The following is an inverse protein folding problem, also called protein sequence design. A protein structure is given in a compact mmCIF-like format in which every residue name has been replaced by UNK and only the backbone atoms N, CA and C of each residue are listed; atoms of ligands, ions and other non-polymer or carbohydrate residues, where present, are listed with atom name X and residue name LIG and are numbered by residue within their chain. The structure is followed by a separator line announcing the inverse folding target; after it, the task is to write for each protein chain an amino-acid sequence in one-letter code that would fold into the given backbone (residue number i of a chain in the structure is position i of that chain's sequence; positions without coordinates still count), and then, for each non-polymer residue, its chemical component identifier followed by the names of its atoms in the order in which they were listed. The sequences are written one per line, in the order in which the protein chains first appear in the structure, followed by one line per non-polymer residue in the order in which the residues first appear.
data_IF_900405887093
#
_entry.id   IF_900405887093
#
_cell.length_a   1.000
_cell.length_b   1.000
_cell.length_c   1.000
_cell.angle_alpha   90.00
_cell.angle_beta   90.00
_cell.angle_gamma   90.00
#
_symmetry.space_group_name_H-M   'P 1'
#
loop_
_entity.id
_entity.type
_entity.pdbx_description
1 polymer ?
#
# COMPACT_ATOMS: atom_id res chain seq x y z
N UNK A 1 -8.31 26.02 -14.94
CA UNK A 1 -8.21 25.97 -13.60
C UNK A 1 -7.75 25.92 -12.90
N UNK A 2 -6.84 27.00 -12.86
CA UNK A 2 -5.46 27.05 -12.10
C UNK A 2 -4.85 28.82 -11.90
N UNK A 3 -6.50 29.30 -11.13
CA UNK A 3 -6.40 30.64 -10.70
C UNK A 3 -7.24 30.99 -9.17
N UNK A 4 -8.30 29.71 -8.52
CA UNK A 4 -8.89 29.72 -7.20
C UNK A 4 -8.63 28.60 -6.56
N UNK A 5 -8.29 29.41 -5.31
CA UNK A 5 -8.18 28.38 -3.83
C UNK A 5 -9.46 27.16 -4.02
N UNK A 6 -8.97 25.82 -4.32
CA UNK A 6 -10.54 24.92 -4.24
C UNK A 6 -10.38 24.61 -2.20
N UNK A 7 -11.38 23.68 -2.32
CA UNK A 7 -12.25 23.26 -1.17
C UNK A 7 -12.08 21.69 -1.36
N UNK A 8 -11.00 21.12 -1.00
CA UNK A 8 -10.86 19.63 -1.24
C UNK A 8 -10.91 18.58 -0.33
N UNK A 9 -11.73 18.12 0.07
CA UNK A 9 -12.08 16.63 0.41
C UNK A 9 -11.78 15.59 0.29
N UNK A 10 -10.49 14.80 1.13
CA UNK A 10 -9.81 13.71 0.82
C UNK A 10 -10.35 12.34 2.00
N UNK A 11 -10.54 11.39 1.30
CA UNK A 11 -11.09 10.33 1.88
C UNK A 11 -10.58 9.22 2.35
N UNK A 12 -10.12 9.22 3.51
CA UNK A 12 -8.80 8.40 3.84
C UNK A 12 -7.41 8.88 3.93
N UNK A 13 -7.05 8.73 5.44
CA UNK A 13 -5.76 9.28 5.48
C UNK A 13 -4.64 8.59 6.13
N UNK A 14 -4.42 7.97 4.97
CA UNK A 14 -3.28 6.96 4.79
C UNK A 14 -2.16 7.22 3.87
N UNK A 15 -1.24 6.30 2.77
CA UNK A 15 -0.25 7.01 2.18
C UNK A 15 -0.90 8.05 1.11
N UNK A 16 -2.09 7.27 0.08
CA UNK A 16 -2.40 8.10 -0.80
C UNK A 16 -3.24 9.13 -0.68
N UNK A 17 -3.67 9.47 0.58
CA UNK A 17 -4.54 10.17 0.42
C UNK A 17 -3.46 11.54 1.57
N UNK A 18 -2.59 11.19 1.89
CA UNK A 18 -1.76 11.87 2.62
C UNK A 18 -0.75 12.44 1.62
N UNK A 19 -0.60 11.98 0.70
CA UNK A 19 0.47 12.14 -0.67
C UNK A 19 -0.19 13.29 -0.94
N UNK A 20 -1.06 13.37 -1.14
CA UNK A 20 -2.47 13.95 -1.93
C UNK A 20 -2.58 15.83 -1.30
N UNK A 21 -2.70 15.39 -0.04
CA UNK A 21 -3.14 16.31 0.54
C UNK A 21 -1.62 16.58 1.06
N UNK A 22 -0.62 16.50 1.44
CA UNK A 22 0.67 17.34 1.26
C UNK A 22 0.78 17.60 0.04
N UNK A 23 0.95 17.21 -1.13
CA UNK A 23 0.63 18.33 -2.34
C UNK A 23 -0.52 19.43 -2.68
N UNK A 24 -1.50 18.86 -2.28
CA UNK A 24 -2.66 20.05 -2.56
C UNK A 24 -1.99 21.12 -1.49
N UNK A 25 -1.82 21.05 0.03
CA UNK A 25 -1.40 21.76 0.93
C UNK A 25 0.23 22.60 0.02
N UNK A 26 0.72 22.18 -0.40
CA UNK A 26 1.77 23.10 -0.89
C UNK A 26 1.59 23.54 -2.62
N UNK A 27 0.36 23.88 -2.83
CA UNK A 27 -0.69 23.92 -4.06
C UNK A 27 -1.69 24.81 -3.50
N UNK A 28 -1.35 25.34 -2.33
CA UNK A 28 -2.27 26.29 -1.83
C UNK A 28 -3.65 26.17 -1.48
N UNK A 29 -4.21 24.24 -1.75
CA UNK A 29 -5.34 24.53 -1.53
C UNK A 29 -6.25 24.39 -0.75
N UNK A 30 -7.10 24.28 0.21
CA UNK A 30 -7.84 24.18 1.04
C UNK A 30 -7.95 22.35 1.53
N UNK A 31 -7.61 21.37 2.56
CA UNK A 31 -7.53 20.27 2.57
C UNK A 31 -8.23 19.93 3.81
N UNK A 32 -9.05 19.23 3.88
CA UNK A 32 -9.85 18.01 4.91
C UNK A 32 -9.34 16.85 4.61
N UNK A 33 -8.63 15.68 5.28
CA UNK A 33 -8.84 14.60 5.39
C UNK A 33 -9.54 13.99 6.15
N UNK A 34 -10.92 13.21 5.60
CA UNK A 34 -11.64 12.34 6.72
C UNK A 34 -11.08 10.95 6.81
N UNK A 35 -10.81 10.67 7.86
CA UNK A 35 -10.10 9.55 7.96
C UNK A 35 -11.30 8.65 9.10
N UNK A 36 -11.28 7.02 8.51
CA UNK A 36 -12.61 6.40 9.73
C UNK A 36 -11.90 6.12 10.97
N UNK A 37 -10.16 5.83 10.88
CA UNK A 37 -9.65 5.37 12.28
C UNK A 37 -9.65 6.71 13.35
N UNK A 38 -10.44 6.11 14.45
CA UNK A 38 -10.58 7.09 15.44
C UNK A 38 -9.17 7.70 16.18
N UNK A 39 -8.38 7.67 16.12
CA UNK A 39 -7.02 8.09 16.33
C UNK A 39 -6.05 8.30 15.08
N UNK A 40 -4.93 9.69 15.87
CA UNK A 40 -3.82 9.70 15.12
C UNK A 40 -2.76 8.80 14.89
N UNK A 41 -2.80 8.17 16.23
CA UNK A 41 -1.27 7.28 16.31
C UNK A 41 -2.21 5.91 15.52
N UNK A 42 -1.12 5.41 15.41
CA UNK A 42 -1.01 4.02 14.23
C UNK A 42 -0.03 3.03 15.09
N UNK A 43 -0.24 1.84 15.32
CA UNK A 43 0.25 0.89 15.57
C UNK A 43 1.06 0.52 13.96
N UNK A 44 2.75 0.19 14.54
CA UNK A 44 3.10 -0.34 13.07
C UNK A 44 2.23 -2.02 12.57
N UNK A 45 1.96 -1.75 11.09
CA UNK A 45 2.07 -2.60 10.37
C UNK A 45 2.37 -3.80 10.15
N UNK A 46 3.89 -3.71 10.52
CA UNK A 46 5.14 -5.09 10.09
C UNK A 46 5.24 -4.42 8.88
N UNK A 47 4.79 -3.93 7.99
CA UNK A 47 4.73 -3.83 6.67
C UNK A 47 5.75 -3.17 6.22
N UNK A 48 6.90 -4.31 5.28
CA UNK A 48 7.80 -3.80 4.44
C UNK A 48 6.84 -2.88 3.53
N UNK A 49 7.92 -2.07 2.77
CA UNK A 49 7.85 -1.54 1.40
C UNK A 49 8.68 -1.03 0.56
N UNK A 50 8.81 -0.76 -0.57
CA UNK A 50 9.53 -0.09 -1.52
C UNK A 50 8.84 1.11 -2.06
N UNK A 51 9.51 2.36 -2.03
CA UNK A 51 9.28 3.72 -2.28
C UNK A 51 10.05 3.60 -3.77
N UNK A 52 9.20 3.00 -4.99
CA UNK A 52 9.57 3.32 -6.21
C UNK A 52 9.95 4.31 -6.96
N UNK A 53 10.31 4.77 -8.24
CA UNK A 53 10.17 5.84 -9.06
C UNK A 53 9.76 7.29 -8.37
N UNK A 54 7.96 6.91 -8.79
CA UNK A 54 7.22 8.08 -8.36
C UNK A 54 7.14 8.51 -7.25
N UNK A 55 7.53 7.56 -5.98
CA UNK A 55 7.80 7.82 -4.55
C UNK A 55 8.88 8.33 -4.40
N UNK A 56 10.24 8.21 -4.86
CA UNK A 56 11.24 9.04 -4.70
C UNK A 56 10.82 10.22 -5.31
N UNK A 57 10.24 10.62 -6.51
CA UNK A 57 9.94 11.97 -7.16
C UNK A 57 9.28 12.88 -6.49
N UNK A 58 7.79 11.97 -6.16
CA UNK A 58 6.71 12.74 -4.86
C UNK A 58 7.80 13.02 -3.49
N UNK A 59 8.67 12.24 -3.04
CA UNK A 59 9.26 12.54 -2.02
C UNK A 59 10.08 13.99 -2.58
N UNK A 60 10.74 13.56 -3.46
CA UNK A 60 11.95 14.63 -3.73
C UNK A 60 11.40 16.42 -4.01
N UNK A 61 10.03 15.89 -4.53
CA UNK A 61 9.26 17.34 -4.69
C UNK A 61 8.61 17.97 -3.27
N UNK A 62 7.77 17.06 -2.73
CA UNK A 62 7.00 17.68 -1.77
C UNK A 62 7.15 17.30 -0.17
N UNK A 63 8.23 16.68 0.24
CA UNK A 63 8.92 16.30 1.19
C UNK A 63 9.88 16.58 1.67
N UNK A 64 10.14 17.89 2.48
CA UNK A 64 10.53 18.76 3.53
C UNK A 64 11.70 18.36 4.70
N UNK A 65 11.37 17.27 5.22
CA UNK A 65 12.25 16.40 5.67
C UNK A 65 13.36 16.40 5.14
N UNK A 66 14.50 16.54 5.51
CA UNK A 66 15.92 16.02 4.68
C UNK A 66 16.67 15.41 5.72
N UNK A 67 17.47 15.49 6.84
CA UNK A 67 18.24 15.22 8.34
C UNK A 67 17.48 13.77 8.73
N UNK A 68 16.67 13.49 8.55
CA UNK A 68 16.01 11.73 8.78
C UNK A 68 16.25 10.81 7.71
N UNK A 69 16.49 9.86 7.59
CA UNK A 69 16.80 8.71 6.85
C UNK A 69 15.22 8.14 6.68
N UNK A 70 14.90 7.29 5.98
CA UNK A 70 13.39 7.02 6.04
C UNK A 70 13.48 5.59 5.01
N UNK A 71 14.61 5.06 4.50
CA UNK A 71 14.54 3.74 4.59
C UNK A 71 16.14 2.97 4.10
N UNK A 72 15.91 1.94 3.98
CA UNK A 72 17.33 0.70 3.76
C UNK A 72 17.68 0.76 2.93
N UNK A 73 18.61 0.53 2.05
CA UNK A 73 19.38 0.12 0.42
C UNK A 73 18.98 -0.96 0.58
N UNK A 74 18.90 -1.72 -0.31
CA UNK A 74 19.07 -3.24 -0.93
C UNK A 74 19.55 -3.17 -2.65
N UNK A 75 20.74 -3.38 -3.33
CA UNK A 75 21.08 -3.63 -4.37
C UNK A 75 20.90 -4.48 -5.49
N UNK A 76 20.14 -5.74 -4.40
CA UNK A 76 20.21 -6.93 -5.66
C UNK A 76 18.74 -7.27 -5.28
N UNK A 77 17.80 -8.30 -6.08
CA UNK A 77 16.55 -8.66 -5.76
C UNK A 77 17.42 -10.19 -6.11
N UNK A 78 17.59 -11.51 -5.59
CA UNK A 78 17.80 -12.25 -5.35
C UNK A 78 16.95 -13.26 -5.50
N UNK A 79 16.64 -14.16 -6.36
CA UNK A 79 15.36 -15.52 -6.18
C UNK A 79 16.51 -16.63 -6.04
N UNK A 80 16.27 -17.39 -5.08
CA UNK A 80 17.09 -18.68 -4.36
C UNK A 80 15.95 -19.87 -4.23
N UNK A 81 16.19 -20.90 -4.99
CA UNK A 81 15.93 -22.50 -4.57
C UNK A 81 15.86 -22.83 -3.29
N UNK A 82 15.20 -24.24 -3.05
CA UNK A 82 14.80 -24.71 -1.68
C UNK A 82 16.09 -25.28 -1.14
N UNK A 83 17.53 -24.98 -1.43
CA UNK A 83 18.93 -25.07 -1.27
C UNK A 83 19.34 -23.87 -1.55
N UNK A 84 18.84 -22.51 -1.33
CA UNK A 84 19.73 -21.80 -1.34
C UNK A 84 20.52 -21.20 -2.59
N UNK A 85 20.43 -21.80 -3.49
CA UNK A 85 20.88 -21.13 -4.99
C UNK A 85 20.39 -20.55 -5.20
N UNK A 86 21.40 -19.30 -5.72
CA UNK A 86 21.09 -17.88 -6.71
C UNK A 86 20.63 -18.43 -8.09
N UNK A 87 18.81 -18.47 -8.38
CA UNK A 87 18.80 -19.18 -9.62
C UNK A 87 18.15 -18.02 -10.89
N UNK A 88 18.44 -16.29 -9.90
CA UNK A 88 18.17 -15.02 -10.74
C UNK A 88 18.65 -14.28 -9.74
N UNK A 89 20.02 -13.21 -10.35
CA UNK A 89 20.01 -12.18 -9.40
C UNK A 89 19.52 -10.77 -10.87
N UNK A 90 19.09 -9.75 -9.83
CA UNK A 90 18.74 -8.74 -10.36
C UNK A 90 19.33 -7.43 -9.89
N UNK A 91 19.98 -7.02 -10.50
CA UNK A 91 20.17 -5.18 -9.82
C UNK A 91 18.96 -4.40 -9.94
N UNK A 92 18.77 -3.98 -8.59
CA UNK A 92 17.54 -2.58 -8.49
C UNK A 92 17.76 -2.09 -7.91
N UNK A 93 17.70 -1.18 -7.42
CA UNK A 93 18.13 -0.02 -6.54
C UNK A 93 17.13 0.14 -5.83
N UNK A 94 17.02 -0.87 -4.74
CA UNK A 94 15.59 -0.81 -3.30
C UNK A 94 15.93 0.24 -2.50
N UNK A 95 14.83 1.38 -2.52
CA UNK A 95 14.52 2.11 -1.24
C UNK A 95 13.18 1.09 -0.62
N UNK A 96 13.86 0.62 0.66
CA UNK A 96 13.23 -0.26 1.14
C UNK A 96 12.75 0.47 2.65
N UNK A 97 11.58 0.36 2.95
CA UNK A 97 10.79 1.05 3.68
C UNK A 97 9.87 0.57 4.40
N UNK A 98 9.15 1.25 5.90
CA UNK A 98 8.14 0.31 6.62
C UNK A 98 6.73 1.35 6.12
N UNK A 99 5.73 0.72 6.28
CA UNK A 99 4.43 1.97 6.47
C UNK A 99 4.23 2.68 7.30
N UNK A 100 5.17 2.11 8.92
CA UNK A 100 4.58 3.44 10.07
C UNK A 100 5.48 4.90 9.63
N UNK A 101 7.01 4.39 8.68
CA UNK A 101 7.79 5.31 8.63
C UNK A 101 7.39 6.07 7.52
N UNK A 102 6.65 5.63 6.59
CA UNK A 102 6.54 6.90 5.43
C UNK A 102 5.06 7.09 5.81
N UNK A 103 4.12 6.34 6.72
CA UNK A 103 2.56 7.20 7.24
C UNK A 103 3.12 8.82 8.17
N UNK A 104 4.11 8.65 9.11
CA UNK A 104 4.90 9.73 9.97
C UNK A 104 5.43 10.78 9.55
N UNK A 105 6.24 10.48 8.65
CA UNK A 105 6.74 11.11 7.34
C UNK A 105 5.61 12.28 6.71
N UNK A 106 4.31 11.63 6.34
CA UNK A 106 3.75 12.41 5.46
C UNK A 106 2.69 13.70 6.50
N UNK A 107 2.59 12.60 7.32
CA UNK A 107 1.67 13.26 8.52
C UNK A 107 2.68 14.39 8.96
N UNK A 108 3.79 14.60 9.40
CA UNK A 108 4.74 15.50 9.44
C UNK A 108 4.85 16.99 8.36
N UNK A 109 4.55 16.43 7.18
CA UNK A 109 4.50 17.31 6.01
C UNK A 109 3.37 17.75 6.10
N UNK A 110 2.27 17.57 6.17
CA UNK A 110 0.76 17.45 6.26
C UNK A 110 0.20 18.50 7.05
N UNK A 111 0.15 18.02 8.27
CA UNK A 111 -0.14 18.64 9.58
C UNK A 111 0.72 18.79 10.70
N UNK A 112 2.14 18.60 10.31
CA UNK A 112 2.73 18.96 11.89
C UNK A 112 2.66 17.95 12.64
N UNK A 113 2.16 16.49 12.55
CA UNK A 113 2.07 15.84 13.28
C UNK A 113 3.16 14.95 14.27
N UNK A 114 3.57 15.42 15.13
CA UNK A 114 4.79 14.84 15.75
C UNK A 114 4.80 13.36 16.36
N UNK A 115 5.48 12.46 16.06
CA UNK A 115 6.04 11.07 16.30
C UNK A 115 7.34 10.74 16.83
N UNK A 116 7.06 9.51 16.65
CA UNK A 116 8.16 9.02 17.16
C UNK A 116 9.86 8.80 16.40
N UNK A 117 9.16 9.03 14.90
CA UNK A 117 9.34 8.72 13.41
C UNK A 117 9.84 10.18 12.77
N UNK A 118 9.13 11.17 13.54
CA UNK A 118 9.35 12.84 13.22
C UNK A 118 9.34 13.30 14.21
N UNK A 119 10.01 13.84 15.39
CA UNK A 119 10.03 14.16 16.54
C UNK A 119 10.06 15.72 16.03
N UNK A 120 10.44 16.18 15.16
CA UNK A 120 10.35 18.04 14.68
C UNK A 120 9.96 17.72 13.16
N UNK A 121 9.02 17.95 13.21
CA UNK A 121 8.30 18.13 11.67
C UNK A 121 8.52 19.71 11.27
N UNK A 122 8.63 20.11 9.75
CA UNK A 122 8.96 21.13 9.09
C UNK A 122 7.85 21.79 9.81
N UNK A 123 7.61 23.07 10.13
CA UNK A 123 6.85 24.12 10.21
C UNK A 123 5.33 24.00 9.40
N UNK A 124 4.44 24.00 9.12
CA UNK A 124 3.11 24.83 8.38
C UNK A 124 3.52 26.02 8.03
N UNK A 125 4.21 26.38 6.38
CA UNK A 125 3.46 27.86 5.89
C UNK A 125 2.69 27.49 5.11
N UNK A 126 1.65 28.08 5.78
CA UNK A 126 0.08 28.26 4.43
C UNK A 126 0.13 29.44 4.61
N UNK A 127 -0.43 29.50 3.44
CA UNK A 127 -1.07 30.97 2.79
C UNK A 127 -1.95 31.18 3.33
N UNK A 128 -2.07 32.93 3.40
CA UNK A 128 -3.22 33.61 4.27
C UNK A 128 -4.84 33.40 3.85
N UNK A 129 -5.29 32.64 5.10
CA UNK A 129 -6.48 32.27 4.82
C UNK A 129 -7.14 30.34 3.99
N UNK A 130 -5.44 29.90 4.03
CA UNK A 130 -5.69 28.37 3.60
C UNK A 130 -5.85 27.67 5.22
N UNK A 131 -6.63 26.82 4.91
CA UNK A 131 -7.16 25.60 5.91
C UNK A 131 -6.85 23.94 5.17
N UNK A 132 -5.48 23.67 6.34
CA UNK A 132 -5.41 22.05 6.35
C UNK A 132 -5.86 21.40 7.45
N UNK A 133 -6.63 20.27 7.36
CA UNK A 133 -7.44 19.38 8.82
C UNK A 133 -6.82 17.92 8.09
N UNK A 134 -6.60 17.46 9.63
CA UNK A 134 -7.09 15.65 9.22
C UNK A 134 -7.57 15.48 10.14
N UNK A 135 -9.09 14.93 10.53
CA UNK A 135 -9.95 14.87 10.91
C UNK A 135 -10.14 13.16 11.09
N UNK A 136 -9.94 12.79 12.26
CA UNK A 136 -10.23 11.34 12.53
C UNK A 136 -11.71 10.55 13.46
N UNK A 137 -11.64 9.21 13.05
CA UNK A 137 -12.84 9.21 13.28
C UNK A 137 -14.16 9.29 12.49
N UNK A 138 -13.88 10.14 11.48
CA UNK A 138 -14.77 10.24 10.22
C UNK A 138 -15.19 9.50 8.92
N UNK A 139 -16.20 8.27 9.13
CA UNK A 139 -16.25 7.56 8.57
C UNK A 139 -17.30 7.84 7.25
N UNK A 140 -16.85 8.36 6.22
CA UNK A 140 -17.42 8.57 4.67
C UNK A 140 -18.68 7.40 4.50
N UNK A 141 -20.14 7.58 4.47
CA UNK A 141 -21.17 6.76 4.17
C UNK A 141 -21.73 7.32 2.70
N UNK A 142 -21.67 8.56 2.38
CA UNK A 142 -21.63 8.66 1.17
C UNK A 142 -20.65 9.37 0.08
N UNK A 143 -20.87 9.77 -1.50
CA UNK A 143 -20.32 10.20 -2.13
C UNK A 143 -21.78 10.94 -2.76
N UNK A 144 -22.01 11.76 -3.47
CA UNK A 144 -23.10 12.27 -4.52
C UNK A 144 -22.90 13.83 -5.45
N UNK A 145 -22.89 14.05 -6.56
CA UNK A 145 -22.91 14.85 -7.41
C UNK A 145 -24.17 15.35 -8.07
N UNK A 146 -24.55 16.74 -7.87
CA UNK A 146 -25.55 17.24 -9.10
C UNK A 146 -25.04 18.70 -9.22
N UNK A 147 -25.42 18.73 -10.51
CA UNK A 147 -25.36 19.92 -11.58
C UNK A 147 -25.14 21.51 -10.89
N UNK A 148 -26.54 21.40 -10.10
CA UNK A 148 -26.74 22.63 -9.70
C UNK A 148 -26.48 22.58 -8.26
N UNK A 149 -26.12 21.51 -7.64
CA UNK A 149 -26.52 21.41 -6.42
C UNK A 149 -24.55 21.32 -6.10
N UNK A 150 -23.93 20.42 -7.09
CA UNK A 150 -22.51 20.43 -6.62
C UNK A 150 -22.64 18.82 -6.43
N UNK A 151 -21.14 19.21 -5.49
CA UNK A 151 -20.37 17.81 -5.01
C UNK A 151 -20.99 17.96 -3.42
N UNK A 152 -21.13 16.63 -2.65
CA UNK A 152 -21.27 15.62 -1.77
C UNK A 152 -21.01 15.01 -1.00
N UNK A 153 -20.25 15.37 0.11
CA UNK A 153 -19.75 14.23 0.85
C UNK A 153 -20.48 13.94 2.24
N UNK A 154 -21.09 12.45 2.19
CA UNK A 154 -21.38 12.37 4.05
C UNK A 154 -20.84 11.60 4.02
N UNK A 155 -20.25 11.38 5.53
CA UNK A 155 -19.71 10.99 6.59
C UNK A 155 -20.18 11.09 7.93
N UNK A 156 -19.92 10.09 8.86
CA UNK A 156 -20.95 9.52 9.82
C UNK A 156 -19.30 9.90 11.15
N UNK A 157 -19.47 10.31 11.98
CA UNK A 157 -18.54 10.52 13.12
C UNK A 157 -18.62 9.13 14.05
N UNK A 158 -17.57 8.07 13.51
CA UNK A 158 -17.35 6.69 14.71
C UNK A 158 -17.91 6.97 16.06
N UNK A 159 -17.37 8.06 16.86
CA UNK A 159 -17.85 8.22 18.11
C UNK A 159 -19.07 8.81 18.44
N UNK A 160 -19.71 9.90 17.76
CA UNK A 160 -20.85 10.36 17.94
C UNK A 160 -22.27 9.46 17.54
N UNK A 161 -21.69 9.35 16.37
CA UNK A 161 -22.77 8.29 15.75
C UNK A 161 -23.79 9.40 14.52
N UNK A 162 -23.33 10.58 14.94
CA UNK A 162 -23.57 11.91 14.10
C UNK A 162 -23.39 11.99 12.72
N UNK A 163 -24.48 11.78 12.07
CA UNK A 163 -23.99 12.38 10.40
C UNK A 163 -23.77 14.32 9.87
N UNK A 164 -23.04 14.29 9.03
CA UNK A 164 -22.71 15.79 8.98
C UNK A 164 -22.11 15.24 6.79
N UNK A 165 -22.36 16.78 6.46
CA UNK A 165 -22.20 16.41 5.15
C UNK A 165 -21.54 18.12 4.73
N UNK A 166 -20.56 17.49 3.87
CA UNK A 166 -19.85 18.63 3.34
C UNK A 166 -20.25 18.72 1.42
N UNK A 167 -19.43 19.83 1.45
CA UNK A 167 -19.61 20.76 0.35
C UNK A 167 -18.67 21.07 -0.82
N UNK A 168 -17.57 20.02 -1.10
CA UNK A 168 -16.20 20.47 -1.37
C UNK A 168 -16.07 20.41 -2.99
N UNK A 169 -15.06 21.30 -3.81
CA UNK A 169 -14.87 21.99 -5.32
C UNK A 169 -14.32 20.67 -5.69
N UNK A 170 -13.69 19.41 -4.90
CA UNK A 170 -13.12 18.43 -5.20
C UNK A 170 -13.00 17.49 -4.31
N UNK A 171 -13.06 16.28 -4.57
CA UNK A 171 -12.66 14.88 -4.20
C UNK A 171 -11.60 13.73 -4.23
N UNK A 172 -10.96 13.49 -3.69
CA UNK A 172 -10.11 12.50 -3.49
C UNK A 172 -10.34 11.16 -2.32
N UNK A 173 -10.91 10.07 -3.39
CA UNK A 173 -11.22 9.04 -2.75
C UNK A 173 -9.88 7.86 -2.56
N UNK A 174 -9.22 8.32 -1.25
CA UNK A 174 -8.22 7.46 -1.20
C UNK A 174 -8.41 6.35 -0.06
N UNK A 175 -9.74 5.70 -0.11
CA UNK A 175 -9.98 4.96 1.39
C UNK A 175 -9.53 3.48 0.88
N UNK A 176 -8.59 2.91 0.11
CA UNK A 176 -7.96 2.07 0.19
C UNK A 176 -7.87 0.84 0.34
N UNK A 177 -7.88 -0.29 -0.32
CA UNK A 177 -8.38 -1.43 -0.66
C UNK A 177 -9.69 -2.25 -0.54
N UNK A 178 -10.52 -1.57 0.52
CA UNK A 178 -11.61 -2.05 0.92
C UNK A 178 -12.76 -0.51 0.60
N UNK A 179 -12.19 0.29 -0.25
CA UNK A 179 -13.03 1.59 -0.76
C UNK A 179 -14.45 1.19 -0.52
N UNK A 180 -15.03 2.15 0.37
CA UNK A 180 -16.56 2.02 0.40
C UNK A 180 -16.93 3.18 -0.90
N UNK A 181 -16.11 4.41 -1.42
CA UNK A 181 -16.50 4.82 -1.97
C UNK A 181 -16.34 4.37 -3.73
N UNK A 182 -15.31 3.47 -4.14
CA UNK A 182 -15.69 2.73 -5.00
C UNK A 182 -16.98 1.98 -5.15
N UNK A 183 -17.04 1.03 -4.06
CA UNK A 183 -18.09 -0.19 -3.68
C UNK A 183 -19.80 0.92 -4.13
N UNK A 184 -20.26 2.38 -3.60
CA UNK A 184 -20.97 3.48 -3.88
C UNK A 184 -21.16 3.64 -5.63
N UNK A 185 -19.88 4.09 -6.10
CA UNK A 185 -19.47 4.66 -7.55
C UNK A 185 -19.85 3.43 -8.49
N UNK A 186 -19.26 2.27 -8.13
CA UNK A 186 -19.21 0.85 -9.33
C UNK A 186 -19.72 -0.49 -8.27
N UNK A 187 -21.17 -0.51 -7.81
CA UNK A 187 -21.56 -1.53 -7.02
C UNK A 187 -21.70 -2.81 -7.29
N UNK A 188 -21.62 -2.98 -8.78
CA UNK A 188 -21.07 -4.25 -9.31
C UNK A 188 -19.89 -4.85 -9.75
N UNK A 189 -18.87 -3.54 -9.28
CA UNK A 189 -17.80 -4.06 -9.69
C UNK A 189 -17.04 -5.81 -8.35
N UNK A 190 -16.53 -6.52 -9.21
CA UNK A 190 -16.21 -7.69 -8.24
C UNK A 190 -15.00 -7.43 -7.68
N UNK A 191 -14.77 -8.24 -6.60
CA UNK A 191 -13.36 -7.94 -6.10
C UNK A 191 -12.59 -9.31 -5.51
N UNK A 192 -12.29 -10.17 -6.68
CA UNK A 192 -12.42 -12.02 -6.45
C UNK A 192 -10.74 -12.20 -5.29
N UNK A 193 -11.24 -13.03 -4.49
CA UNK A 193 -9.75 -13.54 -4.02
C UNK A 193 -8.93 -14.11 -4.76
N UNK A 194 -7.52 -13.88 -5.02
CA UNK A 194 -6.86 -14.51 -5.32
C UNK A 194 -5.99 -15.66 -5.47
N UNK A 195 -6.75 -16.37 -4.59
CA UNK A 195 -6.44 -18.10 -3.80
C UNK A 195 -5.52 -18.23 -2.92
N UNK A 196 -4.82 -17.43 -2.29
CA UNK A 196 -3.72 -17.31 -1.16
C UNK A 196 -3.86 -15.99 -0.33
N UNK A 197 -2.81 -16.44 0.68
CA UNK A 197 -3.20 -15.59 1.86
C UNK A 197 -1.80 -15.33 1.90
N UNK A 198 -1.08 -14.24 2.71
CA UNK A 198 -0.11 -13.34 2.79
C UNK A 198 0.52 -13.29 4.14
N UNK A 199 1.06 -14.19 4.80
CA UNK A 199 1.68 -14.37 6.52
C UNK A 199 2.55 -12.97 6.08
N UNK A 200 2.97 -12.38 7.06
CA UNK A 200 3.99 -11.14 7.50
C UNK A 200 3.98 -10.90 8.56
N UNK A 201 5.11 -10.53 9.08
CA UNK A 201 6.08 -10.69 10.47
C UNK A 201 7.10 -9.92 10.13
N UNK A 202 7.85 -9.15 11.27
CA UNK A 202 9.07 -8.74 11.60
C UNK A 202 10.14 -9.15 12.36
N UNK A 203 11.46 -9.33 12.35
CA UNK A 203 11.80 -9.62 13.35
C UNK A 203 13.13 -8.39 13.60
N UNK A 204 13.43 -7.46 15.00
CA UNK A 204 14.98 -6.78 15.96
C UNK A 204 15.97 -7.48 14.93
N UNK A 205 16.83 -6.91 14.62
CA UNK A 205 17.92 -7.26 13.35
C UNK A 205 18.87 -7.66 14.78
N UNK A 206 18.76 -7.03 15.89
CA UNK A 206 19.88 -7.39 16.60
C UNK A 206 19.08 -8.94 17.37
N UNK A 207 18.49 -9.38 17.23
CA UNK A 207 17.96 -10.96 17.34
C UNK A 207 17.83 -11.89 16.31
N UNK A 208 18.84 -11.01 15.33
CA UNK A 208 19.15 -12.48 14.05
C UNK A 208 20.31 -12.64 14.00
N UNK A 209 21.01 -13.30 13.49
CA UNK A 209 21.83 -14.65 13.39
C UNK A 209 23.13 -13.77 12.66
N UNK A 210 23.99 -13.93 12.72
CA UNK A 210 25.46 -13.04 11.90
C UNK A 210 24.76 -13.87 10.36
N UNK A 211 24.54 -15.40 10.34
CA UNK A 211 24.43 -15.77 9.42
C UNK A 211 23.45 -15.78 8.22
N UNK A 212 22.32 -15.03 9.14
CA UNK A 212 20.84 -15.06 8.29
C UNK A 212 21.16 -13.41 7.76
N UNK A 213 21.89 -12.42 8.68
CA UNK A 213 22.28 -11.19 8.49
C UNK A 213 23.08 -10.90 7.20
N UNK A 214 24.07 -11.89 6.88
CA UNK A 214 25.03 -12.07 6.24
C UNK A 214 24.35 -12.58 4.94
N UNK A 215 23.31 -13.82 4.67
CA UNK A 215 22.19 -14.13 3.73
C UNK A 215 21.82 -12.70 3.32
N UNK A 216 21.29 -11.99 4.09
CA UNK A 216 20.60 -11.02 3.40
C UNK A 216 21.12 -9.49 3.33
N UNK A 217 22.85 -9.27 3.84
CA UNK A 217 23.27 -8.73 3.27
C UNK A 217 23.53 -7.55 1.77
N UNK A 218 23.03 -6.47 1.85
CA UNK A 218 22.52 -5.61 0.24
C UNK A 218 21.59 -6.29 -0.41
N UNK A 219 20.80 -6.89 0.03
CA UNK A 219 19.60 -8.46 -1.06
C UNK A 219 18.50 -7.99 -0.12
N UNK A 220 17.61 -8.28 -1.62
CA UNK A 220 16.08 -8.41 -1.44
C UNK A 220 16.15 -9.94 -2.34
N UNK A 221 15.59 -10.79 -0.81
CA UNK A 221 15.51 -12.28 -1.07
C UNK A 221 14.15 -12.58 -1.36
N UNK A 222 13.96 -13.61 -2.62
CA UNK A 222 13.10 -14.46 -2.95
C UNK A 222 13.77 -15.62 -2.66
N UNK A 223 12.92 -16.30 -1.58
CA UNK A 223 12.47 -17.50 -1.80
C UNK A 223 11.86 -18.43 -2.32
N UNK A 224 11.78 -19.24 -3.20
CA UNK A 224 11.05 -20.27 -3.44
C UNK A 224 10.88 -21.36 -3.23
N UNK A 225 9.75 -22.58 -3.20
CA UNK A 225 9.21 -24.01 -3.29
C UNK A 225 8.05 -23.97 -4.03
N UNK A 226 7.45 -25.30 -3.59
CA UNK A 226 6.49 -25.61 -4.42
C UNK A 226 5.44 -25.32 -3.56
N UNK A 227 4.74 -24.25 -4.60
CA UNK A 227 3.85 -23.57 -4.41
C UNK A 227 3.20 -22.48 -2.91
N UNK A 228 4.49 -21.94 -3.12
CA UNK A 228 4.50 -20.84 -2.47
C UNK A 228 5.61 -20.20 -2.05
N UNK A 229 5.91 -19.00 -2.00
CA UNK A 229 7.12 -18.51 -1.83
C UNK A 229 7.23 -17.22 -0.45
N UNK A 230 8.63 -16.71 -0.19
CA UNK A 230 9.26 -15.75 0.86
C UNK A 230 10.10 -14.86 0.48
N UNK A 231 9.29 -13.87 0.91
CA UNK A 231 10.16 -12.26 0.46
C UNK A 231 10.83 -11.79 1.89
N UNK A 232 12.02 -11.65 1.79
CA UNK A 232 12.80 -11.40 3.03
C UNK A 232 13.80 -10.34 2.62
N UNK A 233 13.57 -9.09 3.43
CA UNK A 233 14.77 -7.87 3.14
C UNK A 233 14.83 -7.20 4.53
N UNK A 234 15.81 -6.23 4.78
CA UNK A 234 15.67 -5.20 5.67
C UNK A 234 15.13 -4.16 5.56
N UNK A 235 14.36 -3.44 6.85
CA UNK A 235 13.35 -2.26 6.70
C UNK A 235 13.99 -1.35 7.87
N UNK A 236 13.32 0.06 8.17
CA UNK A 236 13.61 0.47 9.34
C UNK A 236 13.35 0.59 10.67
N UNK A 237 13.68 0.50 11.60
CA UNK A 237 13.45 0.24 13.30
C UNK A 237 12.24 0.81 13.80
N UNK A 238 11.93 0.54 15.21
CA UNK A 238 10.58 1.47 15.38
C UNK A 238 10.26 2.96 15.41
N UNK A 239 11.66 3.83 15.14
CA UNK A 239 11.82 4.77 15.28
C UNK A 239 12.34 5.70 13.91
N UNK A 240 12.23 4.65 13.22
CA UNK A 240 12.99 4.57 11.81
C UNK A 240 14.48 4.66 11.53
N UNK A 241 14.88 4.51 12.51
CA UNK A 241 16.79 4.12 12.38
C UNK A 241 16.85 2.90 11.54
N UNK A 242 18.00 3.43 10.65
CA UNK A 242 18.36 2.92 9.30
C UNK A 242 19.97 2.37 9.88
N UNK A 243 20.16 2.27 11.45
CA UNK A 243 21.62 1.56 11.81
C UNK A 243 21.58 0.36 12.02
N UNK A 244 22.87 -0.62 11.50
CA UNK A 244 22.62 -1.75 11.69
C UNK A 244 22.77 -2.23 12.94
N UNK A 245 21.78 -3.02 13.53
CA UNK A 245 21.44 -3.73 14.85
C UNK A 245 20.30 -3.41 14.97
N UNK A 246 19.80 -1.71 15.13
CA UNK A 246 18.21 -1.08 15.12
C UNK A 246 17.30 -1.40 14.13
N UNK A 247 17.46 -1.67 13.03
CA UNK A 247 16.35 -2.08 11.66
C UNK A 247 15.54 -3.56 12.27
N UNK A 248 14.79 -3.65 11.46
CA UNK A 248 13.99 -4.79 11.36
C UNK A 248 14.46 -5.53 10.17
N UNK A 249 14.20 -7.20 9.82
CA UNK A 249 14.28 -7.58 8.90
C UNK A 249 12.56 -8.07 8.80
N UNK A 250 12.15 -8.11 7.90
CA UNK A 250 10.95 -7.98 6.94
C UNK A 250 10.53 -9.29 6.60
N UNK A 251 9.76 -10.19 6.62
CA UNK A 251 9.07 -11.76 5.82
C UNK A 251 7.80 -11.41 5.46
N UNK A 252 7.78 -11.95 4.55
CA UNK A 252 6.06 -11.95 3.40
C UNK A 252 6.51 -13.56 3.05
N UNK A 253 5.65 -14.55 3.25
CA UNK A 253 5.49 -15.75 3.11
C UNK A 253 4.13 -15.84 2.11
N UNK A 254 3.85 -15.82 1.06
CA UNK A 254 2.78 -16.17 0.16
C UNK A 254 2.15 -18.06 0.04
N UNK A 255 1.50 -18.02 0.74
CA UNK A 255 0.67 -19.30 1.27
C UNK A 255 -0.74 -19.44 0.40
N UNK A 256 -0.43 -20.77 -0.32
CA UNK A 256 -2.31 -20.72 -1.36
C UNK A 256 -2.70 -21.79 -0.53
N UNK A 257 -4.02 -20.85 -0.18
CA UNK A 257 -4.95 -21.32 0.17
C UNK A 257 -6.94 -21.09 -0.07
N UNK A 258 -7.38 -22.17 -0.49
CA UNK A 258 -8.11 -21.83 -1.20
C UNK A 258 -9.56 -21.28 -0.21
N UNK A 259 -10.21 -20.39 -0.61
CA UNK A 259 -11.40 -19.35 0.02
C UNK A 259 -12.49 -20.60 1.02
N UNK A 260 -13.21 -21.70 0.16
CA UNK A 260 -14.17 -22.40 0.76
C UNK A 260 -13.24 -23.41 1.67
N UNK A 261 -11.89 -23.50 1.80
CA UNK A 261 -11.38 -24.28 2.72
C UNK A 261 -11.55 -24.37 3.97
N UNK A 262 -11.80 -25.62 5.23
CA UNK A 262 -11.55 -25.54 6.29
C UNK A 262 -10.03 -24.48 7.18
N UNK A 263 -9.36 -24.67 6.16
CA UNK A 263 -8.01 -24.48 6.50
C UNK A 263 -7.80 -22.68 6.67
N UNK A 264 -8.64 -22.16 5.44
CA UNK A 264 -8.56 -20.94 5.29
C UNK A 264 -10.08 -20.33 6.02
N UNK A 265 -11.24 -21.11 6.57
CA UNK A 265 -11.84 -20.21 7.38
C UNK A 265 -11.02 -20.06 9.05
N UNK A 266 -10.39 -21.50 9.35
CA UNK A 266 -9.73 -21.21 10.60
C UNK A 266 -9.31 -20.15 10.75
N UNK A 267 -7.60 -20.05 9.35
CA UNK A 267 -6.90 -18.87 9.29
C UNK A 267 -7.63 -17.33 9.92
N UNK A 268 -8.32 -17.13 8.83
CA UNK A 268 -9.15 -15.83 9.18
C UNK A 268 -10.28 -15.55 10.25
N UNK A 269 -10.27 -16.86 11.30
CA UNK A 269 -10.92 -16.36 12.24
C UNK A 269 -10.02 -16.12 13.33
N UNK A 270 -10.04 -14.13 14.50
CA UNK A 270 -9.29 -13.98 14.91
C UNK A 270 -9.37 -15.16 16.21
N UNK A 271 -8.61 -14.45 17.45
CA UNK A 271 -8.20 -14.86 18.85
C UNK A 271 -9.80 -14.97 19.89
N UNK A 272 -10.89 -13.97 19.37
CA UNK A 272 -12.27 -13.32 19.48
C UNK A 272 -13.09 -14.37 18.43
N UNK A 273 -12.67 -15.20 17.95
CA UNK A 273 -13.54 -16.04 17.00
C UNK A 273 -14.80 -14.62 16.16
N UNK A 274 -13.92 -13.44 15.58
CA UNK A 274 -14.60 -12.97 14.70
C UNK A 274 -13.73 -13.52 13.31
N UNK A 275 -14.83 -13.82 12.58
CA UNK A 275 -13.68 -13.96 11.06
C UNK A 275 -14.15 -12.70 9.83
N UNK A 276 -12.77 -12.72 9.64
CA UNK A 276 -12.24 -11.27 8.65
C UNK A 276 -12.49 -11.88 7.16
N UNK A 277 -13.08 -10.53 6.71
CA UNK A 277 -12.92 -10.86 5.17
C UNK A 277 -11.53 -10.58 4.34
N UNK A 278 -10.43 -9.88 4.99
CA UNK A 278 -9.55 -9.51 4.45
C UNK A 278 -7.94 -9.33 5.12
N UNK A 279 -8.06 -9.45 6.35
CA UNK A 279 -6.70 -9.23 7.16
C UNK A 279 -7.37 -9.74 8.89
N UNK A 280 -6.70 -11.02 9.28
CA UNK A 280 -6.59 -10.59 10.56
C UNK A 280 -5.42 -10.07 11.41
N UNK A 281 -5.73 -8.73 12.10
CA UNK A 281 -4.63 -7.80 12.19
C UNK A 281 -3.64 -8.85 13.53
N UNK A 282 -2.61 -7.49 13.54
CA UNK A 282 -1.96 -7.92 15.00
C UNK A 282 -2.11 -8.15 16.15
N UNK A 283 -1.78 -8.93 16.43
CA UNK A 283 -2.32 -9.56 18.00
C UNK A 283 -3.70 -10.36 17.80
N UNK A 284 -3.90 -10.50 16.93
CA UNK A 284 -5.24 -11.34 17.02
C UNK A 284 -5.28 -12.81 15.72
N UNK A 285 -4.15 -13.12 15.01
CA UNK A 285 -3.62 -14.15 14.92
C UNK A 285 -4.15 -15.62 16.11
N UNK A 286 -4.52 -16.44 15.67
CA UNK A 286 -4.64 -17.49 16.89
C UNK A 286 -3.13 -18.31 17.09
N UNK A 287 -2.71 -18.50 18.42
CA UNK A 287 -1.46 -18.56 18.58
C UNK A 287 -1.11 -20.04 18.18
N UNK A 288 -2.09 -20.77 18.16
CA UNK A 288 -2.17 -22.16 17.62
C UNK A 288 -2.20 -22.43 16.52
N UNK A 289 -2.79 -21.15 15.56
CA UNK A 289 -2.56 -21.23 14.03
C UNK A 289 -1.16 -21.05 13.90
N UNK A 290 -0.77 -19.90 14.70
CA UNK A 290 0.37 -19.75 14.08
C UNK A 290 1.76 -20.72 14.29
N UNK A 291 1.64 -20.96 15.49
CA UNK A 291 2.04 -23.05 16.00
C UNK A 291 2.43 -23.70 15.08
N UNK A 292 1.13 -24.17 14.59
CA UNK A 292 1.35 -24.94 13.17
C UNK A 292 2.44 -24.15 12.03
N UNK A 293 2.33 -23.07 11.33
CA UNK A 293 2.53 -22.47 10.44
C UNK A 293 4.36 -22.05 11.05
N UNK A 294 4.69 -22.53 12.27
CA UNK A 294 6.07 -22.32 12.65
C UNK A 294 6.55 -23.72 12.44
N UNK A 295 5.60 -25.04 12.84
CA UNK A 295 6.09 -26.16 12.98
C UNK A 295 6.45 -26.28 11.38
N UNK A 296 5.82 -26.16 10.62
CA UNK A 296 5.54 -26.18 9.20
C UNK A 296 7.06 -25.40 8.74
N UNK A 297 7.27 -24.47 8.81
CA UNK A 297 8.42 -23.78 8.66
C UNK A 297 9.52 -24.31 8.92
N UNK A 298 9.17 -24.28 10.39
CA UNK A 298 10.76 -25.64 11.21
C UNK A 298 11.18 -26.85 10.40
N UNK A 299 9.99 -27.59 10.00
CA UNK A 299 10.37 -29.03 9.10
C UNK A 299 10.78 -28.75 7.56
N UNK A 300 10.46 -27.21 6.96
CA UNK A 300 10.35 -27.47 5.20
C UNK A 300 11.23 -26.21 4.91
N UNK A 301 11.68 -25.17 6.03
CA UNK A 301 12.48 -23.82 5.48
C UNK A 301 13.79 -24.45 5.23
N UNK A 302 14.85 -23.89 5.00
CA UNK A 302 15.92 -23.27 5.15
C UNK A 302 16.62 -22.67 6.28
N UNK A 303 17.62 -23.15 6.73
CA UNK A 303 18.03 -22.19 7.91
C UNK A 303 17.87 -20.36 8.12
N UNK A 304 18.18 -19.95 7.31
CA UNK A 304 17.97 -18.38 7.33
C UNK A 304 16.47 -17.73 7.48
N UNK A 305 15.02 -18.61 6.79
CA UNK A 305 14.38 -18.68 6.95
C UNK A 305 13.71 -18.96 7.93
N UNK A 306 13.72 -20.12 8.24
CA UNK A 306 13.58 -20.63 9.24
C UNK A 306 13.96 -20.14 10.63
N UNK A 307 15.04 -19.73 10.44
CA UNK A 307 15.10 -18.84 11.92
C UNK A 307 14.10 -17.41 12.23
N UNK A 308 13.62 -17.05 10.77
CA UNK A 308 13.02 -15.61 10.66
C UNK A 308 11.44 -16.10 11.20
N UNK A 309 10.86 -17.14 10.61
CA UNK A 309 9.82 -17.31 11.00
C UNK A 309 9.37 -17.88 12.44
N UNK A 310 10.32 -18.48 13.21
CA UNK A 310 10.27 -18.95 14.59
C UNK A 310 10.73 -17.99 15.35
N UNK A 311 11.27 -16.80 14.99
CA UNK A 311 11.29 -15.53 15.59
C UNK A 311 10.03 -14.57 15.55
N UNK A 312 9.30 -14.32 14.59
CA UNK A 312 8.23 -13.52 14.42
C UNK A 312 7.01 -13.93 15.33
N UNK A 313 7.06 -13.12 16.88
CA UNK A 313 6.19 -12.75 17.16
C UNK A 313 4.76 -12.50 17.05
N UNK A 314 4.73 -11.50 16.57
CA UNK A 314 3.31 -11.31 16.23
C UNK A 314 3.00 -10.83 14.80
N UNK A 315 2.60 -12.17 14.22
CA UNK A 315 2.35 -12.09 12.12
C UNK A 315 0.95 -11.58 12.29
N UNK A 316 0.69 -11.40 11.37
CA UNK A 316 -0.73 -10.94 10.81
C UNK A 316 -0.85 -11.50 9.50
N UNK A 317 -2.18 -11.92 8.81
CA UNK A 317 -2.27 -12.50 7.83
C UNK A 317 -3.38 -11.66 7.11
N UNK A 318 -3.21 -11.93 5.34
CA UNK A 318 -3.77 -10.83 4.90
C UNK A 318 -4.31 -12.01 3.25
N UNK A 319 -5.50 -11.92 2.85
CA UNK A 319 -5.81 -12.63 2.16
C UNK A 319 -6.10 -11.74 0.82
N UNK A 320 -5.30 -11.93 -0.23
CA UNK A 320 -4.93 -11.00 -1.49
C UNK A 320 -5.83 -11.50 -2.32
N UNK A 321 -6.54 -10.03 -3.01
CA UNK A 321 -7.59 -9.62 -3.59
C UNK A 321 -7.08 -8.63 -4.84
N UNK A 322 -7.25 -8.72 -6.13
CA UNK A 322 -7.24 -7.68 -6.92
C UNK A 322 -8.20 -7.13 -8.08
N UNK A 323 -8.33 -6.01 -8.28
CA UNK A 323 -9.58 -5.24 -9.00
C UNK A 323 -8.96 -3.85 -9.33
N UNK A 324 -9.60 -3.47 -10.43
CA UNK A 324 -9.35 -1.74 -11.44
C UNK A 324 -11.10 -1.47 -11.05
N UNK A 325 -11.05 -0.32 -11.12
CA UNK A 325 -12.15 0.67 -11.19
C UNK A 325 -12.50 0.50 -12.69
N UNK A 326 -13.83 0.56 -12.92
CA UNK A 326 -14.05 1.18 -14.66
C UNK A 326 -13.33 2.57 -14.99
N UNK A 327 -13.25 3.46 -13.63
CA UNK A 327 -12.97 4.80 -14.07
C UNK A 327 -11.89 5.39 -13.22
N UNK A 328 -10.95 6.03 -13.06
CA UNK A 328 -9.84 6.92 -12.12
C UNK A 328 -11.13 8.01 -12.02
N UNK A 329 -11.55 8.81 -12.65
CA UNK A 329 -12.27 10.41 -12.23
C UNK A 329 -13.96 9.92 -12.31
N UNK A 330 -14.65 10.49 -11.58
CA UNK A 330 -15.97 10.95 -11.81
C UNK A 330 -16.71 11.92 -11.89
N UNK A 331 -17.77 12.02 -12.43
CA UNK A 331 -18.41 13.65 -11.96
C UNK A 331 -17.68 14.39 -12.65
N UNK A 332 -17.59 14.33 -13.82
CA UNK A 332 -16.49 15.37 -14.93
C UNK A 332 -15.64 16.07 -13.98
N UNK A 333 -14.60 14.96 -13.44
CA UNK A 333 -13.45 15.36 -12.49
C UNK A 333 -13.73 15.99 -11.73
N UNK A 334 -14.43 16.14 -11.16
CA UNK A 334 -15.02 16.60 -9.59
C UNK A 334 -14.54 15.28 -8.16
N UNK A 335 -14.50 14.19 -8.77
CA UNK A 335 -14.15 12.89 -8.05
C UNK A 335 -12.91 11.92 -8.53
N UNK A 336 -11.92 11.54 -7.30
CA UNK A 336 -10.63 11.35 -8.30
C UNK A 336 -10.76 9.29 -7.01
N UNK A 337 -10.64 8.75 -7.90
CA UNK A 337 -10.56 7.34 -6.96
C UNK A 337 -9.00 7.14 -7.40
N UNK A 338 -8.20 7.01 -5.65
CA UNK A 338 -6.42 7.07 -6.20
C UNK A 338 -6.09 5.93 -5.57
N UNK A 339 -5.23 5.44 -5.57
CA UNK A 339 -4.02 4.33 -4.81
C UNK A 339 -4.79 2.91 -4.89
N UNK A 340 -5.30 2.04 -3.79
CA UNK A 340 -5.75 1.24 -3.62
C UNK A 340 -7.25 1.50 -3.84
N UNK A 341 -7.56 2.53 -3.51
CA UNK A 341 -9.50 2.91 -3.92
C UNK A 341 -9.27 2.90 -5.45
N UNK A 342 -8.30 3.36 -6.49
CA UNK A 342 -8.73 3.12 -7.71
C UNK A 342 -8.49 1.38 -8.29
N UNK A 343 -6.95 0.81 -7.75
CA UNK A 343 -6.65 -0.11 -8.70
C UNK A 343 -5.73 -0.88 -7.36
N UNK A 344 -6.22 -2.04 -6.97
CA UNK A 344 -5.80 -3.49 -5.71
C UNK A 344 -4.62 -3.99 -6.92
N UNK A 345 -3.37 -4.71 -6.45
CA UNK A 345 -2.91 -5.03 -6.79
C UNK A 345 -2.52 -6.27 -6.26
N UNK A 346 -1.86 -7.77 -6.79
CA UNK A 346 -1.43 -8.51 -6.12
C UNK A 346 0.03 -7.66 -5.62
N UNK A 347 0.44 -7.91 -4.49
CA UNK A 347 1.69 -7.36 -4.14
C UNK A 347 3.20 -8.08 -4.87
N UNK A 348 3.01 -8.91 -5.46
CA UNK A 348 4.07 -9.35 -6.23
C UNK A 348 5.15 -9.00 -6.75
N UNK A 349 4.38 -7.45 -7.13
CA UNK A 349 5.01 -6.69 -7.68
C UNK A 349 5.69 -5.07 -7.33
N UNK A 350 5.28 -4.86 -6.14
CA UNK A 350 5.63 -4.25 -5.13
C UNK A 350 5.09 -2.42 -5.56
N UNK A 351 4.58 -2.83 -6.52
CA UNK A 351 3.76 -1.28 -7.01
C UNK A 351 2.59 -0.41 -6.42
N UNK A 352 1.84 -0.97 -5.44
CA UNK A 352 0.99 0.17 -4.63
C UNK A 352 1.28 1.40 -3.96
N UNK A 353 2.62 1.22 -3.36
CA UNK A 353 3.00 2.91 -3.03
C UNK A 353 3.23 3.76 -4.35
N UNK A 354 4.29 3.40 -5.33
CA UNK A 354 4.38 4.09 -6.69
C UNK A 354 3.17 4.23 -7.57
N UNK A 355 2.02 3.39 -7.28
CA UNK A 355 1.07 4.02 -8.28
C UNK A 355 0.10 5.44 -7.36
N UNK A 356 0.58 5.08 -6.01
CA UNK A 356 -0.32 6.13 -4.89
C UNK A 356 0.80 7.80 -5.39
N UNK A 357 1.99 7.49 -5.45
CA UNK A 357 2.90 8.41 -6.20
C UNK A 357 2.49 9.13 -7.29
N UNK A 358 2.48 8.13 -7.98
CA UNK A 358 1.76 8.45 -9.60
C UNK A 358 0.96 9.19 -9.79
N UNK A 359 -0.63 8.73 -9.07
CA UNK A 359 -1.52 9.46 -9.41
C UNK A 359 -1.42 10.77 -8.64
N UNK A 360 -0.77 11.21 -7.77
CA UNK A 360 -0.59 12.57 -6.85
C UNK A 360 0.30 13.77 -7.92
N UNK A 361 1.03 12.69 -8.28
CA UNK A 361 2.42 13.48 -9.65
C UNK A 361 0.89 14.13 -10.59
N UNK A 362 0.33 13.18 -11.31
CA UNK A 362 -0.46 13.47 -12.05
C UNK A 362 -1.52 13.91 -11.85
N UNK A 363 -1.74 14.36 -10.92
CA UNK A 363 -2.97 14.71 -10.46
C UNK A 363 -2.61 16.27 -10.21
N UNK A 364 -1.37 16.74 -9.68
CA UNK A 364 -0.79 18.03 -9.43
C UNK A 364 -1.06 18.87 -11.04
N UNK A 365 -0.10 17.94 -12.07
CA UNK A 365 -0.22 18.20 -13.40
C UNK A 365 -1.73 19.05 -14.23
N UNK A 366 -2.52 17.71 -13.89
CA UNK A 366 -4.09 18.51 -14.36
C UNK A 366 -4.45 19.59 -13.24
N UNK A 367 -4.36 19.67 -12.29
CA UNK A 367 -5.05 21.02 -11.26
C UNK A 367 -4.14 21.99 -11.97
N UNK A 368 -3.18 21.79 -12.33
CA UNK A 368 -2.03 22.93 -12.65
C UNK A 368 -2.48 23.46 -14.23
N UNK A 369 -3.45 22.67 -14.74
CA UNK A 369 -3.35 22.52 -16.52
C UNK A 369 -2.78 22.35 -17.13
N UNK A 370 -1.57 21.53 -16.96
CA UNK A 370 -0.78 21.25 -18.03
C UNK A 370 -1.21 19.95 -18.72
N UNK A 371 -1.78 19.14 -18.02
CA UNK A 371 -2.29 17.82 -18.82
C UNK A 371 -3.93 17.56 -18.79
N UNK A 372 -4.85 17.46 -19.81
CA UNK A 372 -6.16 17.16 -20.03
C UNK A 372 -7.15 15.75 -18.74
N UNK A 373 -7.88 16.05 -18.44
CA UNK A 373 -8.31 14.98 -17.75
C UNK A 373 -8.43 13.29 -18.05
N UNK A 374 -8.23 13.73 -19.67
CA UNK A 374 -8.43 12.38 -20.64
C UNK A 374 -6.94 12.15 -20.60
N UNK A 375 -5.92 12.97 -20.65
CA UNK A 375 -4.64 12.17 -20.14
C UNK A 375 -4.43 11.88 -18.59
N UNK A 376 -5.09 12.24 -17.99
CA UNK A 376 -4.65 11.89 -16.86
C UNK A 376 -5.52 10.11 -16.16
N UNK A 377 -6.51 10.57 -17.12
CA UNK A 377 -7.25 8.65 -16.74
C UNK A 377 -6.50 8.18 -17.84
N UNK A 378 -5.58 8.18 -19.22
CA UNK A 378 -4.98 7.59 -19.86
C UNK A 378 -3.75 6.83 -19.36
N UNK A 379 -2.88 7.67 -18.66
CA UNK A 379 -2.23 7.44 -18.01
C UNK A 379 -1.99 6.55 -16.78
N UNK A 380 -3.23 7.45 -15.39
CA UNK A 380 -3.35 5.91 -14.42
C UNK A 380 -3.49 4.38 -14.74
N UNK A 381 -4.91 4.60 -15.89
CA UNK A 381 -5.46 3.35 -16.46
C UNK A 381 -4.31 2.33 -17.37
N UNK A 382 -3.27 3.15 -18.11
CA UNK A 382 -2.15 2.22 -18.28
C UNK A 382 -1.40 1.73 -17.30
N UNK A 383 -1.00 2.30 -16.55
CA UNK A 383 0.05 1.95 -15.32
C UNK A 383 -0.85 0.84 -14.48
N UNK A 384 -2.11 0.87 -14.59
CA UNK A 384 -3.34 0.15 -13.22
C UNK A 384 -3.36 -1.28 -14.42
N UNK A 385 -3.20 -1.28 -15.63
CA UNK A 385 -3.29 -2.34 -16.44
C UNK A 385 -2.08 -3.42 -16.93
N UNK A 386 -0.80 -2.67 -16.69
CA UNK A 386 0.05 -2.95 -16.86
C UNK A 386 0.49 -3.97 -15.87
N UNK A 387 0.64 -2.94 -14.49
CA UNK A 387 1.00 -3.34 -13.17
C UNK A 387 -0.62 -4.78 -12.32
N UNK A 388 -1.27 -4.72 -12.85
CA UNK A 388 -2.32 -5.31 -12.24
C UNK A 388 -1.87 -7.03 -13.30
N UNK A 389 -1.69 -7.14 -14.64
CA UNK A 389 -0.93 -7.89 -15.25
C UNK A 389 0.37 -8.74 -15.16
N UNK A 390 1.09 -7.86 -14.51
CA UNK A 390 2.65 -7.93 -14.30
C UNK A 390 2.26 -8.71 -12.56
N UNK A 391 1.68 -8.09 -11.87
CA UNK A 391 1.50 -9.31 -10.75
C UNK A 391 1.32 -10.25 -10.39
N UNK A 392 -0.12 -10.47 -11.18
CA UNK A 392 -0.22 -11.67 -11.62
C UNK A 392 0.79 -12.57 -12.15
N UNK A 393 1.54 -12.19 -13.49
CA UNK A 393 2.73 -13.14 -14.15
C UNK A 393 3.51 -13.56 -13.03
N UNK A 394 3.90 -12.38 -12.17
CA UNK A 394 4.89 -13.00 -11.09
C UNK A 394 4.36 -13.86 -10.20
N UNK A 395 3.55 -13.59 -9.77
CA UNK A 395 2.20 -14.62 -8.91
C UNK A 395 2.20 -15.58 -8.56
N UNK A 396 2.32 -16.12 -10.55
CA UNK A 396 1.49 -17.28 -11.24
C UNK A 396 3.01 -18.25 -11.58
N UNK A 397 4.13 -17.59 -11.90
CA UNK A 397 5.52 -18.25 -11.90
C UNK A 397 5.58 -19.37 -10.66
N UNK A 398 5.46 -18.82 -9.77
CA UNK A 398 5.67 -19.47 -8.35
C UNK A 398 4.35 -20.73 -7.54
N UNK A 399 3.47 -19.95 -8.00
CA UNK A 399 1.71 -20.49 -6.99
C UNK A 399 0.91 -20.92 -8.70
N UNK A 400 0.80 -20.78 -9.25
CA UNK A 400 0.15 -21.69 -10.03
C UNK A 400 1.33 -23.03 -11.27
N UNK A 401 0.14 -23.84 -12.08
CA UNK A 401 0.56 -24.13 -12.87
C UNK A 401 1.39 -23.68 -14.54
N UNK A 402 2.03 -24.30 -14.97
CA UNK A 402 2.95 -24.00 -16.41
C UNK A 402 1.92 -22.93 -17.30
N UNK A 403 0.84 -23.75 -17.55
CA UNK A 403 -0.22 -23.21 -18.52
C UNK A 403 -1.14 -21.77 -18.11
N UNK A 404 -1.10 -21.77 -16.44
CA UNK A 404 -1.70 -20.52 -15.75
C UNK A 404 -0.45 -19.77 -15.82
N UNK A 405 0.36 -20.10 -15.93
CA UNK A 405 1.95 -19.17 -16.02
C UNK A 405 1.98 -17.98 -17.19
N UNK A 406 2.13 -19.11 -18.24
CA UNK A 406 1.98 -18.69 -19.31
C UNK A 406 0.78 -17.88 -20.00
N UNK A 407 -0.47 -17.86 -19.69
CA UNK A 407 -1.71 -17.25 -19.73
C UNK A 407 -1.02 -15.78 -19.26
N UNK A 408 -0.64 -15.81 -17.80
CA UNK A 408 -0.68 -14.27 -17.10
C UNK A 408 0.22 -13.96 -17.71
N UNK A 409 1.36 -14.12 -18.30
CA UNK A 409 2.83 -13.84 -18.96
C UNK A 409 2.34 -13.22 -19.99
N UNK A 410 1.53 -14.06 -20.89
CA UNK A 410 1.14 -13.48 -22.45
C UNK A 410 0.79 -12.39 -22.35
N UNK A 411 -0.74 -12.05 -21.27
CA UNK A 411 -1.17 -11.08 -20.69
C UNK A 411 -0.78 -9.99 -20.77
N UNK A 412 0.55 -10.10 -19.65
CA UNK A 412 1.09 -8.99 -19.16
C UNK A 412 1.78 -8.71 -20.61
N UNK A 413 2.65 -9.11 -21.54
CA UNK A 413 3.51 -8.62 -21.96
C UNK A 413 2.66 -8.21 -23.80
N UNK A 414 1.38 -8.53 -23.88
CA UNK A 414 0.33 -7.72 -24.31
C UNK A 414 0.07 -6.20 -23.85
N UNK A 415 0.31 -6.09 -22.26
CA UNK A 415 -0.37 -4.80 -22.03
C UNK A 415 0.51 -4.22 -22.04
N UNK A 416 1.68 -4.39 -21.99
CA UNK A 416 3.28 -3.97 -21.78
C UNK A 416 3.37 -3.33 -23.36
N UNK A 417 3.42 -3.84 -24.24
CA UNK A 417 3.08 -3.43 -26.02
C UNK A 417 1.97 -2.19 -25.82
N UNK A 418 0.72 -2.61 -25.61
CA UNK A 418 -0.45 -1.75 -25.51
C UNK A 418 -0.03 0.10 -25.41
N UNK A 419 0.53 -0.37 -24.25
CA UNK A 419 0.94 0.66 -23.37
C UNK A 419 2.04 1.58 -24.70
N UNK A 420 2.89 0.65 -24.59
CA UNK A 420 3.51 1.66 -26.14
C UNK A 420 3.04 1.95 -27.16
N UNK A 421 2.36 1.67 -27.64
CA UNK A 421 1.18 2.28 -28.82
C UNK A 421 -0.21 3.24 -27.99
N UNK A 422 -0.19 3.54 -26.87
CA UNK A 422 -1.52 4.13 -26.59
C UNK A 422 -2.63 3.76 -27.03
N UNK A 423 -2.84 2.58 -26.54
CA UNK A 423 -4.30 1.57 -26.45
C UNK A 423 -4.13 1.06 -24.90
N UNK A 424 -5.53 0.99 -24.88
CA UNK A 424 -6.07 0.92 -23.68
C UNK A 424 -6.47 -1.21 -23.51
N UNK A 425 -6.04 -2.14 -23.12
CA UNK A 425 -6.44 -3.31 -23.57
C UNK A 425 -7.37 -3.92 -21.82
#
# INVERSE_FOLDING_TARGET
MAEDRLNVVIIGGSLAGLMHGAMLKQLSHNVHILEQYPTSIRESQAAGMSTGIHGQELLKKYDKIKDRPHFVTASKLEVVDARLNVIESRSVPFKLTNWKTFYYRLRANFDEFKSDYVPNPPPSLLEEGQVVVYDVGKRVTNVSYNKEAGLSVTYEDVQTGTNEILHPDLVIAADGAGSATRKILFPDLKTPYAGFLTWRGIVPENAVSKETLNFLFDRCIRYYADRYYIVVYLIPGDDGSIEPGERHVNLVWYDTCHKDSPEYLSIMTDIDGKQHQRTVPFGKVRPSIWAQKQAYGSANFPSPIKELVNKIETPFVTGIYDCISPKASCFEGKLFLVGDAYALFRPHAAQSTNQCALHCLLLSKYISGEITLEDYENKVASFANTTLHWSRAIGSEYMDNMVGHLYHEFRFQLAKRAQNWGFRL
#
